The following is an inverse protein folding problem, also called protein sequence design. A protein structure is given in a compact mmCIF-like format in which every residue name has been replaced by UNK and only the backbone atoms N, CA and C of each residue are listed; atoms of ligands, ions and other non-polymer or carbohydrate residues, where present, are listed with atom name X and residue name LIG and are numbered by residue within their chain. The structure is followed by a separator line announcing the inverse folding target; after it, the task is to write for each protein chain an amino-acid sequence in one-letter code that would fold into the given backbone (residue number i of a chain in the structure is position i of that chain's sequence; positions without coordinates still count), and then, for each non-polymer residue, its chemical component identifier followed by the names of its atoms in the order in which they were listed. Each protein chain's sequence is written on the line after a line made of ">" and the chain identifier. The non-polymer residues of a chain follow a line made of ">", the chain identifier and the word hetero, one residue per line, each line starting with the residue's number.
data_IF_169054828889
#
_entry.id   IF_169054828889
#
_cell.length_a   1.000
_cell.length_b   1.000
_cell.length_c   1.000
_cell.angle_alpha   90.00
_cell.angle_beta   90.00
_cell.angle_gamma   90.00
#
_symmetry.space_group_name_H-M   'P 1'
#
loop_
_entity.id
_entity.type
_entity.pdbx_description
1 polymer ?
#
# COMPACT_ATOMS: atom_id res chain seq x y z
N UNK A 1 51.33 37.78 22.66
CA UNK A 1 50.03 37.72 23.32
C UNK A 1 50.72 38.04 24.76
N UNK A 2 50.07 39.10 25.26
CA UNK A 2 50.70 38.99 26.57
C UNK A 2 50.44 38.03 27.65
N UNK A 3 50.58 38.00 28.62
CA UNK A 3 50.99 36.89 29.80
C UNK A 3 48.99 37.12 30.29
N UNK A 4 48.48 38.18 30.77
CA UNK A 4 47.08 38.87 30.81
C UNK A 4 46.17 38.10 29.96
N UNK A 5 46.28 38.64 28.53
CA UNK A 5 45.61 37.70 27.63
C UNK A 5 45.59 36.39 27.40
N UNK A 6 46.50 35.97 27.41
CA UNK A 6 46.46 34.11 27.91
C UNK A 6 45.36 33.25 29.01
N UNK A 7 45.83 34.77 29.93
CA UNK A 7 45.06 33.96 31.28
C UNK A 7 43.34 34.45 30.68
N UNK A 8 43.16 35.95 30.50
CA UNK A 8 41.74 36.13 30.33
C UNK A 8 40.55 35.26 29.39
N UNK A 9 41.99 35.00 27.99
CA UNK A 9 41.30 33.72 27.00
C UNK A 9 41.36 32.55 27.48
N UNK A 10 41.64 32.28 28.46
CA UNK A 10 40.94 30.55 29.36
C UNK A 10 40.07 30.67 30.29
N UNK A 11 40.06 31.96 30.94
CA UNK A 11 39.01 32.01 31.39
C UNK A 11 37.16 31.74 30.62
N UNK A 12 37.62 32.70 29.50
CA UNK A 12 36.28 32.97 28.29
C UNK A 12 36.69 30.98 27.92
N UNK A 13 37.51 30.38 27.79
CA UNK A 13 37.34 29.04 26.73
C UNK A 13 36.90 28.77 28.17
N UNK A 14 36.64 28.20 28.98
CA UNK A 14 36.05 27.19 30.07
C UNK A 14 34.56 27.65 30.51
N UNK A 15 34.56 29.21 30.64
CA UNK A 15 32.82 29.40 30.70
C UNK A 15 32.39 29.20 28.99
N UNK A 16 33.19 29.17 27.72
CA UNK A 16 32.23 28.86 26.55
C UNK A 16 31.92 27.28 26.61
N UNK A 17 32.60 26.61 27.63
CA UNK A 17 32.59 25.07 27.53
C UNK A 17 31.43 24.47 28.75
N UNK A 18 31.65 25.55 30.00
CA UNK A 18 30.46 25.39 30.98
C UNK A 18 29.07 25.38 30.38
N UNK A 19 28.70 26.53 29.21
CA UNK A 19 27.75 26.83 28.60
C UNK A 19 27.38 26.17 28.07
N UNK A 20 28.53 25.50 27.20
CA UNK A 20 28.02 24.58 26.00
C UNK A 20 27.87 23.29 26.79
N UNK A 21 27.96 22.52 27.88
CA UNK A 21 28.01 21.67 28.81
C UNK A 21 26.65 21.70 29.00
N UNK A 22 26.04 23.46 29.86
CA UNK A 22 24.39 22.75 30.27
C UNK A 22 23.53 23.06 29.31
N UNK A 23 24.05 23.87 28.00
CA UNK A 23 22.85 23.76 27.53
C UNK A 23 22.73 22.13 26.42
N UNK A 24 23.92 21.40 26.16
CA UNK A 24 23.95 19.88 25.85
C UNK A 24 22.60 19.73 26.82
N UNK A 25 23.22 19.62 28.05
CA UNK A 25 22.25 18.32 29.05
C UNK A 25 20.86 19.24 29.18
N UNK A 26 20.40 20.42 29.03
CA UNK A 26 19.08 20.94 28.58
C UNK A 26 18.23 20.43 27.22
N UNK A 27 18.94 19.87 26.21
CA UNK A 27 18.67 19.79 25.29
C UNK A 27 18.24 18.49 25.17
N UNK A 28 19.22 16.94 25.97
CA UNK A 28 19.21 15.39 26.31
C UNK A 28 18.24 15.72 27.79
N UNK A 29 16.90 16.55 28.16
CA UNK A 29 16.25 16.44 29.07
C UNK A 29 15.17 15.83 28.75
N UNK A 30 14.71 15.51 29.72
CA UNK A 30 13.16 14.68 29.49
C UNK A 30 11.97 14.67 28.75
N UNK A 31 11.59 13.77 28.08
CA UNK A 31 10.66 13.72 27.41
C UNK A 31 9.55 14.08 27.41
N UNK A 32 9.24 14.44 28.59
CA UNK A 32 7.79 14.84 29.22
C UNK A 32 7.95 16.76 28.82
N UNK A 33 9.03 17.37 28.94
CA UNK A 33 9.08 18.52 28.63
C UNK A 33 8.55 18.73 26.82
N UNK A 34 9.53 18.44 26.19
CA UNK A 34 9.07 18.19 24.52
C UNK A 34 7.53 18.31 24.66
N UNK A 35 7.09 16.82 25.14
CA UNK A 35 5.40 16.55 24.81
C UNK A 35 4.04 17.86 24.98
N UNK A 36 4.38 18.09 26.26
CA UNK A 36 3.85 19.53 26.71
C UNK A 36 4.18 21.18 25.94
N UNK A 37 5.38 20.93 24.85
CA UNK A 37 5.87 22.08 24.34
C UNK A 37 6.16 22.70 22.80
N UNK A 38 6.17 21.04 22.18
CA UNK A 38 6.73 20.83 21.24
C UNK A 38 8.12 21.11 20.77
N UNK A 39 8.51 21.59 20.05
CA UNK A 39 9.96 21.75 19.11
C UNK A 39 10.32 23.22 19.84
N UNK A 40 9.31 23.79 20.03
CA UNK A 40 9.41 25.78 20.33
C UNK A 40 10.50 25.39 21.80
N UNK A 41 10.11 24.57 22.56
CA UNK A 41 10.76 24.02 24.05
C UNK A 41 12.22 24.33 23.76
N UNK A 42 13.03 23.72 22.79
CA UNK A 42 14.29 23.54 22.65
C UNK A 42 15.35 24.68 21.70
N UNK A 43 14.20 25.19 21.36
CA UNK A 43 14.76 26.83 20.54
C UNK A 43 15.74 28.01 20.80
N UNK A 44 15.09 28.42 22.65
CA UNK A 44 16.44 28.66 23.41
C UNK A 44 17.61 28.19 23.75
N UNK A 45 17.85 27.16 23.49
CA UNK A 45 19.08 26.03 23.80
C UNK A 45 19.71 26.16 22.82
N UNK A 46 19.32 25.68 21.67
CA UNK A 46 19.08 25.64 20.18
C UNK A 46 20.30 26.78 19.22
N UNK A 47 19.33 28.22 19.78
CA UNK A 47 19.86 29.03 18.81
C UNK A 47 21.12 29.75 19.93
N UNK A 48 21.20 29.63 21.34
CA UNK A 48 22.56 29.64 22.31
C UNK A 48 23.78 28.75 21.82
N UNK A 49 23.77 27.28 21.18
CA UNK A 49 24.64 26.88 20.95
C UNK A 49 25.19 27.11 19.19
N UNK A 50 24.10 27.74 18.29
CA UNK A 50 24.36 28.10 17.22
C UNK A 50 25.38 29.20 17.76
N UNK A 51 25.13 30.32 18.27
CA UNK A 51 25.72 31.17 18.34
C UNK A 51 27.15 31.05 18.72
N UNK A 52 27.43 30.35 19.86
CA UNK A 52 28.64 29.50 20.22
C UNK A 52 29.65 28.65 19.49
N UNK A 53 28.98 29.50 18.09
CA UNK A 53 29.58 28.40 16.54
C UNK A 53 29.39 26.85 16.81
N UNK A 54 28.52 26.39 17.32
CA UNK A 54 28.35 25.07 17.63
C UNK A 54 27.22 24.26 16.83
N UNK A 55 26.82 24.74 15.90
CA UNK A 55 25.65 24.64 14.77
C UNK A 55 25.32 23.12 14.55
N UNK A 56 26.26 22.28 14.25
CA UNK A 56 26.33 21.01 14.15
C UNK A 56 25.93 20.24 15.06
N UNK A 57 26.32 20.41 16.28
CA UNK A 57 25.85 19.95 17.89
C UNK A 57 24.88 20.30 17.97
N UNK A 58 24.40 21.49 17.93
CA UNK A 58 22.59 21.79 17.98
C UNK A 58 21.91 21.49 17.61
N UNK A 59 22.42 20.96 16.12
CA UNK A 59 21.62 19.85 15.02
C UNK A 59 20.80 19.05 15.66
N UNK A 60 22.44 18.04 15.85
CA UNK A 60 22.17 16.55 15.73
C UNK A 60 21.42 16.75 17.70
N UNK A 61 21.81 17.31 18.61
CA UNK A 61 20.81 17.58 19.80
C UNK A 61 19.83 17.51 19.80
N UNK A 62 18.87 18.63 18.77
CA UNK A 62 17.96 18.83 18.56
C UNK A 62 17.30 17.76 17.60
N UNK A 63 17.60 16.77 16.66
CA UNK A 63 16.50 16.40 16.10
C UNK A 63 16.98 14.66 17.11
N UNK A 64 17.73 14.18 17.87
CA UNK A 64 17.64 13.50 18.77
C UNK A 64 16.79 13.91 19.87
N UNK A 65 16.37 15.08 20.04
CA UNK A 65 15.01 15.56 21.15
C UNK A 65 13.61 15.00 20.57
N UNK A 66 13.78 15.28 18.94
CA UNK A 66 12.49 15.19 18.08
C UNK A 66 12.33 13.78 18.38
N UNK A 67 13.52 12.93 18.21
CA UNK A 67 13.67 11.63 17.69
C UNK A 67 12.72 11.25 19.09
N UNK A 68 12.87 11.21 20.04
CA UNK A 68 12.35 11.04 21.66
C UNK A 68 10.91 11.14 22.13
N UNK A 69 10.43 12.36 21.43
CA UNK A 69 9.31 13.21 21.40
C UNK A 69 8.40 12.08 20.83
N UNK A 70 8.68 12.28 19.32
CA UNK A 70 7.91 11.00 18.41
C UNK A 70 8.23 9.80 18.87
N UNK A 71 9.05 8.97 19.18
CA UNK A 71 8.85 7.41 20.41
C UNK A 71 7.96 7.52 21.25
N UNK A 72 8.04 8.74 22.56
CA UNK A 72 7.29 8.60 23.51
C UNK A 72 5.81 8.92 22.88
N UNK A 73 5.49 9.37 21.99
CA UNK A 73 4.02 10.00 21.40
C UNK A 73 3.47 8.80 20.90
N UNK A 74 4.41 8.35 20.28
CA UNK A 74 3.36 6.69 19.68
C UNK A 74 3.63 5.78 20.31
N UNK A 75 4.70 5.56 21.00
CA UNK A 75 3.98 4.72 22.96
C UNK A 75 2.57 4.76 23.40
N UNK A 76 2.21 6.27 23.73
CA UNK A 76 1.53 6.62 24.45
C UNK A 76 0.33 6.36 23.73
N UNK A 77 0.26 6.32 22.18
CA UNK A 77 -1.07 5.61 21.02
C UNK A 77 -1.49 4.60 21.59
N UNK A 78 -2.91 4.75 22.13
CA UNK A 78 -3.60 3.56 22.86
C UNK A 78 -3.91 2.66 21.15
N UNK A 79 -4.12 1.19 21.40
CA UNK A 79 -4.61 0.70 19.91
C UNK A 79 -6.57 0.46 20.49
N UNK A 80 -7.06 1.19 19.99
CA UNK A 80 -8.48 1.50 19.65
C UNK A 80 -9.16 0.90 18.33
N UNK A 81 -10.16 0.13 19.08
CA UNK A 81 -10.67 0.12 17.59
C UNK A 81 -10.32 -0.84 16.70
N UNK A 82 -11.30 -0.63 15.30
CA UNK A 82 -10.58 -1.38 14.17
C UNK A 82 -9.36 -0.69 13.81
N UNK A 83 -8.32 -1.79 13.24
CA UNK A 83 -6.76 -1.25 12.33
C UNK A 83 -7.15 -0.09 11.79
N UNK A 84 -7.75 0.18 11.32
CA UNK A 84 -7.77 1.54 10.63
C UNK A 84 -8.26 2.85 11.15
N UNK A 85 -8.86 2.68 12.24
CA UNK A 85 -8.86 3.96 12.85
C UNK A 85 -7.56 4.02 13.76
N UNK A 86 -6.72 2.86 14.40
CA UNK A 86 -5.35 3.03 14.93
C UNK A 86 -4.27 3.53 13.95
N UNK A 87 -4.54 3.46 12.71
CA UNK A 87 -3.76 3.20 11.31
C UNK A 87 -3.73 5.21 10.98
N UNK A 88 -4.90 5.45 11.38
CA UNK A 88 -5.06 6.89 10.53
C UNK A 88 -4.55 7.97 11.81
N UNK A 89 -4.62 7.77 13.57
CA UNK A 89 -4.14 8.08 14.43
C UNK A 89 -2.62 8.25 14.06
N UNK A 90 -2.16 6.65 13.96
CA UNK A 90 -0.80 6.93 14.02
C UNK A 90 -0.20 7.80 13.19
N UNK A 91 -0.81 7.39 11.39
CA UNK A 91 -0.11 8.32 10.56
C UNK A 91 0.04 10.15 11.14
N UNK A 92 -1.50 10.24 11.31
CA UNK A 92 -1.31 12.00 11.59
C UNK A 92 -0.81 12.20 12.95
N UNK A 93 -0.53 11.50 13.96
CA UNK A 93 0.63 11.93 14.90
C UNK A 93 1.94 11.70 14.64
N UNK A 94 2.28 10.74 13.13
CA UNK A 94 3.82 10.68 13.41
C UNK A 94 3.58 12.25 12.06
N UNK A 95 3.50 12.15 11.55
CA UNK A 95 3.44 13.27 10.07
C UNK A 95 3.35 14.67 10.37
N UNK A 96 2.62 14.87 11.68
CA UNK A 96 2.11 16.31 12.24
C UNK A 96 3.90 16.49 13.07
N UNK A 97 4.43 15.67 13.98
CA UNK A 97 5.44 15.74 14.63
C UNK A 97 6.61 15.94 13.40
N UNK A 98 6.81 16.04 12.38
CA UNK A 98 7.59 15.85 11.06
C UNK A 98 7.25 17.68 10.67
N UNK A 99 5.80 17.79 10.66
CA UNK A 99 6.06 18.68 9.88
C UNK A 99 6.35 19.77 10.94
N UNK A 100 5.78 20.09 12.36
CA UNK A 100 6.67 20.80 13.64
C UNK A 100 7.57 21.04 13.47
N UNK A 101 8.34 19.99 13.57
CA UNK A 101 9.84 19.96 13.52
C UNK A 101 10.56 20.66 12.60
N UNK A 102 9.91 20.21 11.04
CA UNK A 102 10.37 21.05 9.56
C UNK A 102 10.27 22.55 9.99
N UNK A 103 9.02 22.88 10.39
CA UNK A 103 8.85 24.53 10.38
C UNK A 103 9.58 24.93 11.42
N UNK A 104 9.86 24.53 12.92
CA UNK A 104 10.94 24.71 13.68
C UNK A 104 12.42 24.75 13.03
N UNK A 105 12.72 23.93 12.65
CA UNK A 105 13.77 23.20 12.34
C UNK A 105 14.42 24.80 11.13
N UNK A 106 13.28 25.48 9.86
CA UNK A 106 13.45 26.60 9.37
C UNK A 106 13.79 27.70 10.12
N UNK A 107 12.78 28.03 11.05
CA UNK A 107 13.27 28.99 11.40
C UNK A 107 14.33 29.06 12.54
N UNK A 108 15.33 28.03 12.84
CA UNK A 108 16.28 28.35 14.02
C UNK A 108 17.61 27.66 12.99
N UNK A 109 17.44 27.09 12.32
CA UNK A 109 18.48 27.02 10.98
C UNK A 109 18.87 27.18 9.93
N UNK A 110 17.90 28.49 9.90
CA UNK A 110 18.02 29.64 8.10
C UNK A 110 19.33 29.62 8.00
N UNK A 111 19.96 29.93 8.41
CA UNK A 111 21.65 30.24 8.40
C UNK A 111 22.65 29.34 7.87
N UNK A 112 22.12 28.11 8.38
CA UNK A 112 22.84 26.71 8.82
C UNK A 112 22.70 25.97 7.62
N UNK A 113 23.09 26.16 6.29
CA UNK A 113 22.77 25.10 4.98
C UNK A 113 23.47 23.96 5.54
N UNK A 114 24.49 23.71 5.91
CA UNK A 114 24.66 22.12 6.02
C UNK A 114 23.95 21.22 7.37
N UNK A 115 23.12 21.92 7.79
CA UNK A 115 22.07 21.14 9.03
C UNK A 115 20.82 20.82 8.25
N UNK A 116 20.47 21.30 6.87
CA UNK A 116 19.36 20.88 6.45
C UNK A 116 19.43 19.13 5.41
N UNK A 117 20.56 19.09 5.19
CA UNK A 117 20.75 17.91 4.60
C UNK A 117 20.44 16.59 6.24
N UNK A 118 20.98 17.05 7.34
CA UNK A 118 20.84 16.14 7.98
C UNK A 118 19.73 15.91 8.54
N UNK A 119 18.86 17.00 8.70
CA UNK A 119 17.37 16.92 8.40
C UNK A 119 16.53 16.13 7.77
N UNK A 120 16.92 16.03 6.51
CA UNK A 120 16.26 14.91 5.41
C UNK A 120 16.64 13.94 5.93
N UNK A 121 17.90 13.12 6.12
CA UNK A 121 18.44 11.85 6.97
C UNK A 121 17.90 11.74 7.99
N UNK A 122 17.73 12.59 8.77
CA UNK A 122 16.76 12.05 10.10
C UNK A 122 15.37 11.76 9.86
N UNK A 123 14.89 12.18 9.04
CA UNK A 123 13.52 12.54 8.42
C UNK A 123 13.68 11.23 7.70
N UNK A 124 14.11 10.87 7.13
CA UNK A 124 14.43 9.19 6.37
C UNK A 124 14.36 8.69 7.51
N UNK A 125 15.25 8.31 8.18
CA UNK A 125 15.17 7.12 9.40
C UNK A 125 14.14 7.07 10.70
N UNK A 126 13.68 8.30 10.73
CA UNK A 126 12.10 8.73 11.75
C UNK A 126 11.04 7.08 11.06
N UNK A 127 10.59 8.26 9.26
CA UNK A 127 9.87 7.29 8.53
C UNK A 127 9.92 5.56 8.38
N UNK A 128 11.51 5.27 8.78
CA UNK A 128 11.66 3.70 8.44
C UNK A 128 11.21 3.25 9.91
N UNK A 129 11.20 3.96 10.88
CA UNK A 129 10.95 3.59 12.38
C UNK A 129 9.39 3.81 12.22
N UNK A 130 8.17 4.38 11.96
CA UNK A 130 6.84 4.31 11.74
C UNK A 130 6.42 3.29 10.25
N UNK A 131 7.44 3.36 9.46
CA UNK A 131 6.64 2.05 8.59
C UNK A 131 6.76 0.75 9.29
N UNK A 132 7.90 0.08 9.80
CA UNK A 132 8.04 -0.56 10.70
C UNK A 132 6.76 -0.92 11.90
N UNK A 133 6.32 0.52 12.46
CA UNK A 133 5.46 0.17 13.20
C UNK A 133 3.96 0.09 12.67
N UNK A 134 3.65 0.36 11.49
CA UNK A 134 3.07 0.82 10.93
C UNK A 134 2.40 -0.85 9.53
N UNK A 135 3.91 -0.91 9.33
CA UNK A 135 3.54 -2.77 8.92
C UNK A 135 3.55 -3.73 9.26
N UNK A 136 3.28 -3.88 10.92
CA UNK A 136 2.86 -5.13 11.36
C UNK A 136 1.46 -4.76 12.18
N UNK A 137 0.54 -3.22 11.35
CA UNK A 137 -0.89 -3.95 11.88
C UNK A 137 -1.64 -3.20 11.02
N UNK A 138 -0.66 -2.58 10.00
CA UNK A 138 -1.85 -2.21 8.42
C UNK A 138 -1.14 -3.44 7.17
N UNK A 139 -0.22 -4.09 7.55
CA UNK A 139 0.44 -5.49 6.39
C UNK A 139 0.36 -6.62 7.12
N UNK A 140 0.16 -6.88 8.30
CA UNK A 140 -0.09 -8.25 8.20
C UNK A 140 -0.24 -9.25 7.50
N UNK A 141 0.04 -10.62 7.49
CA UNK A 141 0.58 -11.70 6.29
C UNK A 141 -1.13 -11.73 5.64
N UNK A 142 -2.42 -11.72 6.36
CA UNK A 142 -3.62 -12.26 6.66
C UNK A 142 -4.79 -10.99 6.35
N UNK A 143 -3.67 -10.28 5.76
CA UNK A 143 -4.72 -8.74 5.59
C UNK A 143 -5.70 -8.87 4.52
N UNK A 144 -6.85 -8.28 4.48
CA UNK A 144 -8.09 -8.05 3.58
C UNK A 144 -6.90 -6.79 2.45
N UNK A 145 -7.09 -7.01 1.07
CA UNK A 145 -6.23 -6.02 0.39
C UNK A 145 -7.27 -4.80 0.49
N UNK A 146 -8.79 -4.76 0.28
CA UNK A 146 -9.27 -3.56 0.77
C UNK A 146 -8.94 -3.01 1.96
N UNK A 147 -8.70 -3.31 3.08
CA UNK A 147 -8.30 -2.55 4.63
C UNK A 147 -6.87 -2.00 4.05
N UNK A 148 -5.71 -2.97 3.71
CA UNK A 148 -4.63 -2.64 3.29
C UNK A 148 -4.19 -1.60 2.35
N UNK A 149 -5.40 -1.63 1.01
CA UNK A 149 -5.42 -0.21 0.27
C UNK A 149 -5.72 0.90 0.96
N UNK A 150 -7.10 1.43 2.10
CA UNK A 150 -7.28 2.44 2.87
C UNK A 150 -6.52 2.89 3.49
N UNK A 151 -5.57 1.98 4.13
CA UNK A 151 -4.27 2.25 5.28
C UNK A 151 -2.81 2.96 4.77
N UNK A 152 -2.67 2.81 2.84
CA UNK A 152 -1.63 2.64 2.36
C UNK A 152 -1.86 4.08 1.71
N UNK A 153 -3.39 4.34 1.16
CA UNK A 153 -3.77 5.79 0.87
C UNK A 153 -3.87 6.68 2.16
N UNK A 154 -4.20 6.69 3.14
CA UNK A 154 -3.93 7.16 4.32
C UNK A 154 -2.49 7.73 4.54
N UNK A 155 -1.64 6.42 4.49
CA UNK A 155 -0.14 6.79 4.62
C UNK A 155 0.72 7.74 3.64
N UNK A 156 -0.33 7.47 2.58
CA UNK A 156 0.33 8.41 1.02
C UNK A 156 0.29 9.97 1.29
N UNK A 157 -1.23 10.42 1.73
CA UNK A 157 -1.36 11.40 1.98
C UNK A 157 -1.09 12.40 2.87
N UNK A 158 -0.55 11.86 4.18
CA UNK A 158 -0.18 12.30 5.44
C UNK A 158 1.33 12.40 4.88
N UNK A 159 2.00 11.82 4.22
CA UNK A 159 3.69 11.40 4.04
C UNK A 159 3.38 12.89 2.81
N UNK A 160 2.69 12.73 1.93
CA UNK A 160 2.27 14.01 0.55
C UNK A 160 1.91 15.93 1.24
N UNK A 161 1.59 15.54 2.83
CA UNK A 161 1.63 16.64 3.13
C UNK A 161 3.12 17.55 3.77
N UNK A 162 3.86 16.40 3.87
CA UNK A 162 5.15 17.03 4.06
C UNK A 162 5.72 18.10 2.92
N UNK A 163 5.19 18.07 2.37
CA UNK A 163 5.32 19.30 1.07
C UNK A 163 4.81 20.77 2.07
N UNK A 164 4.54 21.02 2.85
CA UNK A 164 3.96 22.16 3.29
C UNK A 164 5.49 22.83 4.06
N UNK A 165 6.38 21.60 4.28
CA UNK A 165 8.00 21.91 4.50
C UNK A 165 8.50 21.95 4.25
N UNK A 166 8.71 21.38 2.51
CA UNK A 166 9.38 21.40 1.07
C UNK A 166 9.98 20.21 1.27
N UNK A 167 9.54 19.60 1.47
CA UNK A 167 10.28 17.70 2.18
C UNK A 167 9.00 16.92 1.27
N UNK A 168 9.67 16.15 0.41
CA UNK A 168 8.93 14.99 -0.35
C UNK A 168 9.58 13.31 -0.05
N UNK A 169 8.71 12.34 0.66
CA UNK A 169 9.28 11.20 1.23
C UNK A 169 8.24 10.17 0.76
N UNK A 170 7.69 10.39 -0.51
CA UNK A 170 6.60 9.63 -1.17
C UNK A 170 7.00 8.12 -1.58
N UNK A 171 8.17 8.34 -2.32
CA UNK A 171 9.14 7.43 -2.83
C UNK A 171 9.77 6.11 -1.84
N UNK A 172 10.55 7.02 -0.85
CA UNK A 172 10.94 6.09 -0.10
C UNK A 172 9.60 5.29 1.10
N UNK A 173 8.38 6.37 1.47
CA UNK A 173 7.48 5.04 2.02
C UNK A 173 6.86 4.06 1.10
N UNK A 174 7.14 4.39 0.00
CA UNK A 174 6.68 3.12 -1.08
C UNK A 174 7.69 2.12 -1.12
N UNK A 175 9.01 2.64 -1.33
CA UNK A 175 9.87 1.41 -1.12
C UNK A 175 10.13 0.66 0.09
N UNK A 176 9.81 1.67 1.44
CA UNK A 176 9.64 0.70 2.39
C UNK A 176 8.38 0.00 2.99
N UNK A 177 7.58 -0.22 1.90
CA UNK A 177 6.52 -0.60 2.37
C UNK A 177 6.54 -1.83 1.08
N UNK A 178 7.25 -1.62 0.16
CA UNK A 178 6.61 -2.91 -0.97
C UNK A 178 6.64 -3.77 -0.37
N UNK A 179 7.90 -4.70 0.35
CA UNK A 179 7.82 -6.13 0.34
C UNK A 179 6.94 -6.59 1.03
N UNK A 180 5.81 -5.44 2.01
CA UNK A 180 4.76 -6.02 2.83
C UNK A 180 3.77 -5.80 1.76
N UNK A 181 3.36 -5.47 0.97
CA UNK A 181 2.34 -5.50 -0.44
C UNK A 181 2.55 -6.62 -1.24
N UNK A 182 3.97 -6.73 -1.52
CA UNK A 182 4.37 -7.99 -2.42
C UNK A 182 3.74 -9.33 -1.27
N UNK A 183 4.06 -9.33 0.06
CA UNK A 183 3.16 -10.28 0.56
C UNK A 183 2.14 -10.56 0.96
N UNK A 184 1.29 -9.54 0.76
CA UNK A 184 -0.56 -9.33 1.05
C UNK A 184 -0.58 -9.83 -0.67
N UNK A 185 -0.16 -9.14 -1.75
CA UNK A 185 -0.66 -9.91 -2.88
C UNK A 185 -0.50 -11.22 -2.89
N UNK A 186 0.67 -12.09 -2.61
CA UNK A 186 0.83 -13.22 -2.30
C UNK A 186 -0.07 -13.89 -2.06
N UNK A 187 -0.64 -13.47 -0.37
CA UNK A 187 -1.42 -14.05 0.12
C UNK A 187 -3.03 -13.89 -0.07
N UNK A 188 -3.37 -13.15 -1.00
CA UNK A 188 -4.44 -12.87 -1.50
C UNK A 188 -4.72 -13.77 -2.69
N UNK A 189 -3.61 -13.91 -3.00
CA UNK A 189 -3.30 -14.75 -4.42
C UNK A 189 -3.75 -15.71 -4.45
N UNK A 190 -3.37 -16.98 -3.17
CA UNK A 190 -3.57 -18.12 -3.10
C UNK A 190 -4.99 -18.37 -1.94
N UNK A 191 -5.64 -17.13 -1.45
CA UNK A 191 -6.89 -16.90 -1.19
C UNK A 191 -8.22 -17.48 -2.13
N UNK A 192 -7.70 -16.37 -3.73
CA UNK A 192 -8.30 -16.36 -4.82
C UNK A 192 -8.74 -17.63 -5.34
N UNK A 193 -7.29 -18.28 -5.53
CA UNK A 193 -7.14 -19.90 -5.94
C UNK A 193 -7.78 -20.65 -5.08
N UNK A 194 -8.00 -20.74 -3.98
CA UNK A 194 -8.35 -21.35 -3.29
C UNK A 194 -9.62 -21.32 -3.02
N UNK A 195 -10.73 -20.41 -3.14
CA UNK A 195 -11.61 -20.48 -2.95
C UNK A 195 -12.37 -20.58 -4.48
N UNK A 196 -11.40 -20.45 -5.45
CA UNK A 196 -11.96 -20.80 -7.06
C UNK A 196 -12.07 -22.09 -6.97
N UNK A 197 -10.78 -22.87 -6.61
CA UNK A 197 -11.21 -24.21 -6.20
C UNK A 197 -12.52 -24.89 -6.01
N UNK A 198 -12.61 -24.38 -4.76
CA UNK A 198 -13.52 -24.81 -3.98
C UNK A 198 -15.28 -24.71 -4.90
N UNK A 199 -15.35 -23.71 -5.38
CA UNK A 199 -16.51 -23.12 -6.06
C UNK A 199 -16.23 -24.61 -7.13
N UNK A 200 -15.37 -24.72 -8.03
CA UNK A 200 -15.72 -25.44 -9.08
C UNK A 200 -15.77 -26.82 -8.71
N UNK A 201 -15.49 -27.28 -7.57
CA UNK A 201 -16.27 -28.58 -7.00
C UNK A 201 -17.43 -29.04 -7.28
N UNK A 202 -18.40 -27.97 -7.09
CA UNK A 202 -20.08 -27.87 -6.83
C UNK A 202 -20.31 -27.47 -8.29
N UNK A 203 -19.20 -27.23 -9.00
CA UNK A 203 -19.93 -26.83 -10.57
C UNK A 203 -20.55 -27.70 -11.33
N UNK A 204 -22.08 -27.15 -12.11
CA UNK A 204 -22.23 -28.18 -13.41
C UNK A 204 -22.50 -27.43 -14.51
N UNK A 205 -21.60 -26.34 -14.74
CA UNK A 205 -21.42 -25.91 -15.89
C UNK A 205 -22.65 -25.68 -16.68
N UNK A 206 -24.09 -25.39 -15.95
CA UNK A 206 -25.52 -24.70 -16.65
C UNK A 206 -24.61 -23.33 -16.90
N UNK A 207 -25.67 -22.34 -17.62
CA UNK A 207 -26.00 -20.85 -17.20
C UNK A 207 -26.50 -20.45 -15.77
N UNK A 208 -26.07 -19.72 -15.18
CA UNK A 208 -26.80 -19.61 -13.53
C UNK A 208 -28.20 -19.30 -13.47
N UNK A 209 -28.67 -19.55 -13.10
CA UNK A 209 -30.58 -19.55 -12.93
C UNK A 209 -30.07 -18.73 -11.52
N UNK A 210 -30.95 -17.58 -11.46
CA UNK A 210 -30.91 -16.57 -10.34
C UNK A 210 -32.69 -16.73 -9.71
N UNK A 211 -33.22 -17.17 -10.13
CA UNK A 211 -34.64 -17.70 -10.41
C UNK A 211 -36.28 -16.68 -10.30
N UNK A 212 -35.43 -15.40 -10.14
CA UNK A 212 -35.97 -14.24 -10.52
C UNK A 212 -35.70 -13.06 -11.20
N UNK A 213 -36.21 -12.06 -11.56
CA UNK A 213 -35.44 -11.31 -11.78
C UNK A 213 -34.95 -9.98 -11.08
N UNK A 214 -35.72 -9.79 -9.48
CA UNK A 214 -35.05 -9.44 -9.00
C UNK A 214 -33.74 -9.47 -8.55
N UNK A 215 -33.53 -11.30 -8.27
CA UNK A 215 -32.17 -11.70 -8.01
C UNK A 215 -31.18 -11.43 -9.15
N UNK A 216 -31.80 -11.05 -10.58
CA UNK A 216 -30.69 -10.51 -11.22
C UNK A 216 -30.46 -9.64 -11.46
N UNK A 217 -31.42 -8.31 -10.87
CA UNK A 217 -30.98 -6.80 -10.90
C UNK A 217 -29.88 -6.63 -9.67
N UNK A 218 -29.99 -7.51 -8.52
CA UNK A 218 -29.09 -7.21 -7.50
C UNK A 218 -28.18 -7.71 -7.91
N UNK A 219 -27.44 -8.94 -8.46
CA UNK A 219 -26.21 -9.28 -8.90
C UNK A 219 -26.13 -7.95 -10.05
N UNK A 220 -26.62 -7.69 -11.25
CA UNK A 220 -26.29 -6.65 -11.76
C UNK A 220 -25.66 -5.23 -11.50
N UNK A 221 -26.43 -5.07 -10.25
CA UNK A 221 -25.74 -4.16 -9.42
C UNK A 221 -24.30 -4.14 -8.54
N UNK A 222 -24.25 -5.24 -8.18
CA UNK A 222 -23.40 -5.97 -7.37
C UNK A 222 -21.71 -5.85 -8.35
N UNK A 223 -22.39 -6.33 -9.34
CA UNK A 223 -21.22 -6.73 -10.86
C UNK A 223 -20.91 -4.71 -11.47
N UNK A 224 -21.75 -4.25 -11.10
CA UNK A 224 -21.32 -2.57 -11.34
C UNK A 224 -20.21 -2.27 -10.47
N UNK A 225 -20.78 -2.45 -9.21
CA UNK A 225 -20.31 -2.07 -8.29
C UNK A 225 -18.51 -2.81 -7.79
N UNK A 226 -18.38 -3.57 -8.76
CA UNK A 226 -16.91 -3.87 -8.54
C UNK A 226 -16.51 -4.02 -9.84
N UNK A 227 -17.26 -2.92 -10.74
CA UNK A 227 -16.32 -2.40 -12.02
C UNK A 227 -16.78 -2.86 -13.47
N UNK A 228 -18.04 -4.16 -13.38
CA UNK A 228 -18.41 -4.51 -14.56
C UNK A 228 -19.51 -3.67 -14.96
N UNK A 229 -19.63 -3.01 -15.78
CA UNK A 229 -20.57 -1.60 -16.47
C UNK A 229 -21.50 -3.15 -16.92
N UNK A 230 -21.11 -2.84 -17.90
CA UNK A 230 -21.75 -4.06 -18.92
C UNK A 230 -22.71 -5.28 -18.70
N UNK A 231 -21.94 -5.81 -16.91
CA UNK A 231 -22.82 -6.90 -16.73
C UNK A 231 -23.88 -7.41 -17.07
N UNK A 232 -24.81 -6.61 -17.30
CA UNK A 232 -26.52 -6.86 -17.82
C UNK A 232 -26.61 -7.14 -19.17
N UNK A 233 -25.30 -7.16 -20.00
CA UNK A 233 -25.68 -7.59 -21.50
C UNK A 233 -25.15 -9.40 -21.36
N UNK A 234 -25.17 -10.19 -19.99
CA UNK A 234 -25.18 -11.42 -19.92
C UNK A 234 -26.01 -11.84 -19.33
N UNK A 235 -27.03 -11.08 -18.96
CA UNK A 235 -28.32 -11.87 -18.32
C UNK A 235 -29.72 -11.56 -19.73
N UNK A 236 -30.47 -13.08 -19.43
CA UNK A 236 -31.56 -12.99 -20.48
C UNK A 236 -32.36 -13.93 -19.83
N UNK A 237 -33.64 -13.86 -20.29
CA UNK A 237 -35.01 -14.07 -20.07
C UNK A 237 -35.26 -13.71 -18.34
N UNK A 238 -34.89 -12.33 -18.20
CA UNK A 238 -35.18 -12.28 -16.90
C UNK A 238 -34.68 -12.39 -15.98
N UNK A 239 -33.90 -13.86 -15.83
CA UNK A 239 -33.79 -14.39 -14.45
C UNK A 239 -32.28 -15.42 -15.07
N UNK A 240 -31.64 -15.35 -15.81
CA UNK A 240 -30.27 -16.32 -15.98
C UNK A 240 -29.58 -15.40 -16.40
N UNK A 241 -27.96 -16.10 -16.84
CA UNK A 241 -27.04 -15.75 -16.48
C UNK A 241 -26.04 -16.10 -18.00
N UNK A 242 -25.58 -16.07 -18.94
CA UNK A 242 -25.02 -17.03 -19.83
C UNK A 242 -23.88 -17.62 -19.68
N UNK A 243 -23.14 -17.37 -18.49
CA UNK A 243 -22.15 -17.92 -17.98
C UNK A 243 -22.30 -19.09 -16.36
N UNK A 244 -21.29 -19.82 -16.15
CA UNK A 244 -21.85 -20.50 -14.99
C UNK A 244 -21.38 -19.61 -14.20
N UNK A 245 -22.22 -20.28 -12.64
CA UNK A 245 -21.93 -19.67 -11.11
C UNK A 245 -20.93 -19.21 -10.27
N UNK A 246 -19.91 -20.21 -10.77
CA UNK A 246 -18.01 -20.26 -9.88
C UNK A 246 -18.02 -19.46 -11.15
N UNK A 247 -17.75 -19.09 -12.57
CA UNK A 247 -17.67 -18.08 -13.50
C UNK A 247 -17.89 -16.66 -13.05
N UNK A 248 -19.45 -16.71 -12.89
CA UNK A 248 -19.72 -15.07 -11.97
C UNK A 248 -18.76 -14.51 -11.04
N UNK A 249 -18.84 -15.81 -10.03
CA UNK A 249 -18.53 -15.53 -8.81
C UNK A 249 -16.95 -15.17 -8.72
N UNK A 250 -16.27 -16.03 -9.65
CA UNK A 250 -14.89 -15.56 -9.71
C UNK A 250 -14.91 -14.09 -10.77
N UNK A 251 -15.23 -13.74 -11.64
CA UNK A 251 -15.38 -12.24 -12.13
C UNK A 251 -15.11 -11.38 -11.14
N UNK A 252 -16.57 -11.38 -10.67
CA UNK A 252 -16.87 -10.46 -8.97
C UNK A 252 -15.69 -10.42 -8.03
N UNK A 253 -15.26 -11.53 -7.58
CA UNK A 253 -14.22 -11.64 -6.36
C UNK A 253 -12.68 -11.33 -7.43
N UNK A 254 -12.42 -11.32 -8.36
CA UNK A 254 -10.92 -11.29 -8.88
C UNK A 254 -11.43 -9.29 -9.62
N UNK A 255 -12.44 -8.62 -10.28
CA UNK A 255 -12.64 -7.72 -10.56
C UNK A 255 -12.62 -7.10 -9.06
N UNK A 256 -12.94 -7.26 -7.79
CA UNK A 256 -13.08 -6.40 -6.82
C UNK A 256 -11.45 -6.28 -5.97
N UNK A 257 -10.70 -7.74 -6.25
CA UNK A 257 -9.19 -7.57 -6.17
C UNK A 257 -8.60 -6.69 -6.67
N UNK A 258 -8.83 -6.38 -7.98
CA UNK A 258 -8.48 -5.90 -9.29
C UNK A 258 -8.66 -4.20 -8.66
N UNK A 259 -10.00 -4.03 -8.24
CA UNK A 259 -10.19 -2.28 -7.41
C UNK A 259 -9.10 -1.77 -6.55
N UNK A 260 -9.14 -2.73 -5.95
CA UNK A 260 -8.16 -2.59 -4.29
C UNK A 260 -6.53 -2.52 -4.62
N UNK A 261 -6.11 -3.32 -5.15
CA UNK A 261 -4.66 -3.88 -6.15
C UNK A 261 -4.42 -2.74 -6.95
N UNK A 262 -5.08 -2.17 -7.64
CA UNK A 262 -4.94 -0.80 -8.59
C UNK A 262 -4.48 0.51 -7.66
N UNK A 263 -5.34 0.44 -6.44
CA UNK A 263 -5.09 1.59 -5.96
C UNK A 263 -3.36 1.74 -4.97
N UNK A 264 -2.74 0.16 -4.71
CA UNK A 264 -1.79 -0.03 -4.44
C UNK A 264 -0.66 0.65 -5.58
N UNK A 265 -0.54 0.79 -6.36
CA UNK A 265 -0.05 0.76 -7.54
C UNK A 265 1.37 2.07 -6.89
N UNK A 266 2.45 1.48 -7.70
CA UNK A 266 3.50 2.04 -7.82
C UNK A 266 4.33 1.41 -8.55
N UNK A 267 5.39 1.64 -9.37
CA UNK A 267 6.02 1.10 -10.57
C UNK A 267 6.86 -0.11 -9.92
N UNK A 268 7.66 -0.23 -9.24
CA UNK A 268 8.29 -1.23 -8.68
C UNK A 268 6.77 -2.67 -8.34
N UNK A 269 6.04 -2.30 -7.83
CA UNK A 269 5.13 -3.42 -7.54
C UNK A 269 4.12 -3.94 -8.65
N UNK A 270 3.84 -2.87 -10.01
CA UNK A 270 3.07 -3.21 -11.32
C UNK A 270 3.70 -4.92 -11.49
N UNK A 271 4.63 -5.73 -11.66
CA UNK A 271 5.16 -6.67 -11.94
C UNK A 271 4.61 -7.91 -11.36
N UNK A 272 4.31 -7.19 -10.02
CA UNK A 272 3.61 -8.34 -9.16
C UNK A 272 2.07 -8.19 -8.73
N UNK A 273 1.66 -7.44 -9.31
CA UNK A 273 -0.10 -7.01 -9.36
C UNK A 273 -0.05 -7.85 -10.78
N UNK A 274 0.35 -7.70 -11.66
CA UNK A 274 -0.03 -8.37 -12.91
C UNK A 274 0.03 -9.49 -13.07
N UNK A 275 1.29 -10.47 -12.41
CA UNK A 275 1.51 -11.45 -11.92
C UNK A 275 0.20 -12.44 -11.38
N UNK A 276 -0.04 -11.45 -10.09
CA UNK A 276 -0.78 -12.09 -9.24
C UNK A 276 -2.26 -12.51 -10.00
N UNK A 277 -2.43 -11.36 -10.59
CA UNK A 277 -3.68 -11.22 -11.51
C UNK A 277 -4.05 -12.19 -12.72
N UNK A 278 -2.91 -12.67 -13.48
CA UNK A 278 -2.42 -13.67 -14.33
C UNK A 278 -2.30 -14.77 -13.83
N UNK A 279 -1.72 -15.12 -12.86
CA UNK A 279 -1.56 -16.49 -11.60
C UNK A 279 -3.36 -16.83 -11.78
N UNK A 280 -4.43 -16.42 -11.03
CA UNK A 280 -5.37 -16.33 -10.84
C UNK A 280 -5.96 -16.78 -11.53
N UNK A 281 -6.11 -15.95 -12.78
CA UNK A 281 -6.52 -16.06 -14.22
C UNK A 281 -6.34 -17.49 -14.90
N UNK A 282 -5.10 -17.69 -14.94
CA UNK A 282 -4.89 -18.55 -15.75
C UNK A 282 -5.15 -20.01 -14.97
N UNK A 283 -5.44 -19.97 -13.82
CA UNK A 283 -5.59 -21.34 -12.46
C UNK A 283 -7.05 -21.09 -12.75
N UNK A 284 -7.92 -20.41 -12.79
CA UNK A 284 -9.53 -20.54 -13.03
C UNK A 284 -9.67 -20.96 -14.40
N UNK A 285 -8.98 -20.71 -15.33
CA UNK A 285 -9.25 -21.17 -16.83
C UNK A 285 -8.72 -22.83 -16.60
N UNK A 286 -7.75 -23.27 -15.56
CA UNK A 286 -6.81 -24.81 -15.53
C UNK A 286 -8.29 -25.25 -15.37
N UNK A 287 -8.74 -24.90 -14.66
CA UNK A 287 -10.23 -25.77 -13.80
C UNK A 287 -11.19 -26.33 -14.69
N UNK A 288 -11.36 -25.01 -15.44
CA UNK A 288 -12.26 -25.09 -16.49
C UNK A 288 -11.70 -26.03 -17.90
N UNK A 289 -10.79 -26.12 -17.89
CA UNK A 289 -9.84 -26.80 -18.89
C UNK A 289 -10.11 -28.39 -18.54
N UNK A 290 -9.58 -28.38 -17.15
CA UNK A 290 -9.74 -29.95 -16.18
C UNK A 290 -11.20 -30.70 -16.91
N UNK A 291 -12.46 -29.16 -16.39
CA UNK A 291 -13.59 -30.33 -16.37
C UNK A 291 -14.16 -30.48 -17.63
N UNK A 292 -13.36 -29.73 -18.64
CA UNK A 292 -14.14 -29.71 -20.26
C UNK A 292 -13.38 -31.08 -20.88
N UNK A 293 -12.54 -31.47 -20.14
CA UNK A 293 -11.53 -33.22 -20.47
C UNK A 293 -11.77 -33.97 -20.19
N UNK A 294 -12.84 -33.96 -18.70
CA UNK A 294 -13.57 -34.74 -18.10
C UNK A 294 -15.15 -35.51 -18.84
N UNK A 295 -15.26 -36.72 -18.92
CA UNK A 295 -16.25 -37.28 -19.17
C UNK A 295 -17.63 -37.09 -18.77
N UNK A 296 -17.05 -36.74 -16.99
CA UNK A 296 -18.66 -36.41 -16.26
C UNK A 296 -19.19 -34.91 -17.02
N UNK A 297 -18.49 -34.31 -17.40
CA UNK A 297 -19.11 -33.30 -18.67
C UNK A 297 -18.89 -32.79 -19.81
N UNK A 298 -19.49 -34.29 -20.48
CA UNK A 298 -19.36 -33.91 -21.90
C UNK A 298 -20.78 -33.40 -22.30
N UNK A 299 -22.03 -33.64 -22.01
CA UNK A 299 -22.68 -32.89 -22.15
C UNK A 299 -23.09 -31.09 -22.28
N UNK A 300 -22.47 -31.08 -21.04
CA UNK A 300 -21.94 -29.50 -20.54
C UNK A 300 -20.60 -28.88 -21.12
N UNK A 301 -20.02 -29.43 -22.26
CA UNK A 301 -18.54 -28.86 -22.92
C UNK A 301 -18.79 -27.81 -23.84
N UNK A 302 -19.78 -27.43 -24.77
CA UNK A 302 -20.30 -26.22 -25.51
C UNK A 302 -20.02 -25.46 -24.03
N UNK A 303 -21.17 -25.65 -22.90
CA UNK A 303 -20.98 -24.65 -21.99
C UNK A 303 -19.38 -24.11 -21.60
N UNK A 304 -18.84 -25.08 -21.07
CA UNK A 304 -17.71 -24.57 -20.39
C UNK A 304 -16.87 -24.04 -21.56
N UNK A 305 -16.77 -24.14 -22.83
CA UNK A 305 -16.26 -23.59 -23.51
C UNK A 305 -16.66 -21.96 -24.02
N UNK A 306 -17.75 -22.24 -23.64
CA UNK A 306 -18.57 -21.00 -23.71
C UNK A 306 -17.62 -19.67 -22.79
N UNK A 307 -17.82 -20.14 -21.19
CA UNK A 307 -17.19 -19.35 -20.12
C UNK A 307 -15.62 -19.05 -19.96
N UNK A 308 -14.94 -20.70 -21.25
CA UNK A 308 -13.81 -20.33 -21.26
C UNK A 308 -13.40 -18.74 -22.20
N UNK A 309 -14.21 -18.75 -23.67
CA UNK A 309 -14.32 -17.99 -24.21
C UNK A 309 -14.39 -16.57 -23.90
N UNK A 310 -15.50 -16.44 -22.83
CA UNK A 310 -16.18 -15.33 -21.76
C UNK A 310 -14.86 -14.73 -21.23
N UNK A 311 -13.71 -15.32 -20.35
CA UNK A 311 -12.84 -15.29 -19.93
C UNK A 311 -11.78 -14.43 -21.04
N UNK A 312 -11.48 -15.10 -21.84
CA UNK A 312 -10.15 -14.52 -22.86
C UNK A 312 -10.97 -13.45 -23.93
N UNK A 313 -12.30 -13.56 -24.35
CA UNK A 313 -12.73 -12.33 -24.85
C UNK A 313 -13.38 -11.11 -24.42
N UNK A 314 -13.92 -11.25 -23.06
CA UNK A 314 -14.53 -10.25 -22.31
C UNK A 314 -14.36 -9.65 -21.16
N UNK A 315 -13.80 -10.90 -20.43
CA UNK A 315 -13.12 -10.31 -18.90
C UNK A 315 -11.58 -10.07 -19.20
N UNK A 316 -10.75 -10.92 -19.39
CA UNK A 316 -9.28 -9.67 -19.06
C UNK A 316 -9.35 -8.64 -19.68
N UNK A 317 -9.98 -8.41 -21.07
CA UNK A 317 -9.97 -6.81 -21.93
C UNK A 317 -10.52 -5.69 -20.60
N UNK A 318 -11.25 -6.44 -20.40
CA UNK A 318 -12.03 -5.21 -19.17
C UNK A 318 -10.88 -5.21 -17.84
N UNK A 319 -9.92 -6.17 -17.44
CA UNK A 319 -9.06 -6.17 -16.52
C UNK A 319 -8.02 -5.24 -17.11
N UNK A 320 -7.84 -5.65 -18.40
CA UNK A 320 -6.45 -4.74 -19.28
C UNK A 320 -6.85 -3.37 -19.46
N UNK A 321 -7.99 -2.60 -19.27
CA UNK A 321 -8.09 -1.10 -19.16
C UNK A 321 -8.01 -0.46 -18.16
N UNK A 322 -8.95 -1.41 -16.89
CA UNK A 322 -8.75 -1.14 -15.39
C UNK A 322 -7.24 -0.72 -15.07
N UNK A 323 -6.51 -1.66 -15.38
CA UNK A 323 -4.98 -1.63 -15.38
C UNK A 323 -4.28 -1.02 -16.04
N UNK A 324 -4.61 -0.68 -17.28
CA UNK A 324 -3.77 0.42 -18.42
C UNK A 324 -4.34 2.34 -17.94
N UNK A 325 -5.50 2.18 -17.42
CA UNK A 325 -6.03 3.63 -17.01
C UNK A 325 -4.72 4.27 -15.72
N UNK A 326 -4.59 3.22 -14.91
CA UNK A 326 -3.79 3.35 -13.82
C UNK A 326 -2.39 3.56 -14.21
N UNK A 327 -1.83 2.45 -14.78
CA UNK A 327 -0.73 2.32 -15.13
C UNK A 327 0.20 2.84 -16.48
N UNK A 328 -0.55 3.53 -16.88
CA UNK A 328 -0.37 3.81 -18.51
C UNK A 328 0.31 3.13 -19.67
N UNK A 329 0.06 1.55 -19.31
CA UNK A 329 1.11 0.40 -19.94
C UNK A 329 -0.02 -0.43 -20.25
N UNK A 330 0.57 -1.11 -21.43
CA UNK A 330 -0.58 -2.15 -22.12
C UNK A 330 0.13 -3.49 -21.24
N UNK A 331 -0.97 -4.55 -21.32
CA UNK A 331 -0.48 -5.51 -19.60
C UNK A 331 0.04 -6.87 -20.86
N UNK A 332 1.26 -7.07 -21.17
CA UNK A 332 1.59 -8.04 -22.52
C UNK A 332 1.78 -9.48 -21.94
N UNK A 333 1.26 -9.78 -20.69
CA UNK A 333 1.12 -11.03 -20.47
C UNK A 333 -0.24 -11.15 -20.62
N UNK A 334 -1.40 -10.82 -20.89
CA UNK A 334 -2.69 -10.90 -21.30
C UNK A 334 -2.73 -11.33 -22.86
N UNK A 335 -1.56 -10.70 -23.57
CA UNK A 335 -1.51 -10.79 -24.97
C UNK A 335 -0.96 -12.86 -25.00
N UNK A 336 0.02 -12.87 -23.99
CA UNK A 336 -0.08 -14.09 -24.05
C UNK A 336 -0.56 -14.92 -23.95
N UNK A 337 -1.36 -15.27 -23.07
CA UNK A 337 -2.46 -15.60 -22.24
C UNK A 337 -4.14 -15.86 -23.22
N UNK A 338 -3.87 -14.66 -24.13
CA UNK A 338 -5.08 -14.84 -25.80
C UNK A 338 -4.58 -15.76 -26.62
N UNK A 339 -3.41 -15.84 -26.74
CA UNK A 339 -2.83 -16.88 -27.85
C UNK A 339 -2.86 -18.01 -27.37
N UNK A 340 -2.65 -18.37 -26.19
CA UNK A 340 -2.75 -19.61 -25.33
C UNK A 340 -4.30 -20.19 -25.45
N UNK A 341 -5.15 -19.03 -25.89
CA UNK A 341 -6.65 -19.51 -25.77
C UNK A 341 -7.17 -20.66 -27.07
N UNK A 342 -6.42 -19.72 -27.94
CA UNK A 342 -6.58 -21.03 -29.07
C UNK A 342 -5.99 -22.29 -29.56
N UNK A 343 -5.07 -22.47 -28.83
CA UNK A 343 -4.20 -24.18 -28.65
C UNK A 343 -5.44 -24.69 -27.13
N UNK A 344 -5.65 -23.91 -26.51
CA UNK A 344 -7.03 -24.19 -25.24
C UNK A 344 -8.11 -25.03 -25.54
N UNK A 345 -8.53 -23.81 -26.99
CA UNK A 345 -9.89 -24.51 -27.16
C UNK A 345 -9.42 -25.48 -28.15
N UNK A 346 -8.65 -25.79 -29.29
CA UNK A 346 -8.14 -26.98 -29.90
C UNK A 346 -7.94 -27.40 -29.42
N UNK A 347 -6.90 -27.99 -28.35
CA UNK A 347 -6.98 -29.06 -27.55
C UNK A 347 -8.54 -30.06 -26.95
N UNK A 348 -9.18 -29.12 -26.31
CA UNK A 348 -10.94 -29.42 -25.94
C UNK A 348 -11.58 -30.34 -26.95
N UNK A 349 -11.79 -29.04 -27.68
CA UNK A 349 -12.02 -29.91 -29.25
C UNK A 349 -11.62 -31.44 -29.64
N UNK A 350 -10.94 -31.51 -29.82
CA UNK A 350 -10.05 -32.75 -30.32
C UNK A 350 -10.01 -34.03 -29.26
N UNK A 351 -10.33 -33.40 -27.69
CA UNK A 351 -10.32 -34.72 -27.11
C UNK A 351 -12.27 -34.77 -27.04
N UNK A 352 -13.07 -34.14 -27.65
CA UNK A 352 -14.63 -34.94 -27.85
C UNK A 352 -14.44 -35.47 -29.45
N UNK A 353 -13.17 -36.19 -29.67
CA UNK A 353 -13.08 -36.84 -31.25
C UNK A 353 -12.47 -38.10 -31.07
N UNK A 354 -12.35 -38.98 -29.70
CA UNK A 354 -12.09 -40.05 -29.30
C UNK A 354 -13.02 -40.67 -29.59
N UNK A 355 -13.30 -41.78 -30.40
CA UNK A 355 -14.34 -42.76 -31.19
C UNK A 355 -14.48 -43.81 -30.65
#
# INVERSE_FOLDING_TARGET
>A
MTPALKEVRSRVDNRVKQLTDVLTRELQGSPEKSLRGGPQVTRRAVTQLIRLGRSTLACDLYLKNRSMAIKQSLRCLKIEGAAHLYVTKLCRLFFNHIIETGKEFRQTFNEQQGCFSAFVVWSKAELKGFVNQFSRQALAKQSNIGAVADCVTIARTHCSSLSVIGLDLTFVLNDLMLKGLQDVLQYNKEQLIEASRHRNMEEKWYPMNLKNPNAANNLVGEMQRAGYDDFQKLVYDGCFVRIATSTVAFTKVLLSFVKEAIKLYIPELYPDIVSVISEVAMNHIDLMVLAAKSDRFEEERTNILKNIEFIFQEFLPLIEVKIEKVSGKKVAQFKEMKAKNKTITRKIQNAGVLI
#
